data_IF_304916405349
#
_entry.id   IF_304916405349
#
_cell.length_a   1.000
_cell.length_b   1.000
_cell.length_c   1.000
_cell.angle_alpha   90.00
_cell.angle_beta   90.00
_cell.angle_gamma   90.00
#
_symmetry.space_group_name_H-M   'P 1'
#
loop_
_entity.id
_entity.type
_entity.pdbx_description
1 polymer ?
#
# COMPACT_ATOMS: atom_id res chain seq x y z
N UNK A 1 -26.75 5.03 -18.75
CA UNK A 1 -25.46 3.76 -18.71
C UNK A 1 -24.49 3.97 -18.07
N UNK A 2 -24.14 5.07 -17.30
CA UNK A 2 -23.02 5.48 -16.66
C UNK A 2 -22.68 5.55 -15.12
N UNK A 3 -24.09 4.93 -14.89
CA UNK A 3 -24.21 4.80 -13.37
C UNK A 3 -23.20 3.21 -12.65
N UNK A 4 -23.84 2.23 -13.64
CA UNK A 4 -23.43 0.89 -13.31
C UNK A 4 -21.82 0.69 -13.59
N UNK A 5 -21.25 1.44 -13.95
CA UNK A 5 -20.04 1.21 -14.47
C UNK A 5 -19.38 2.21 -13.12
N UNK A 6 -20.00 2.93 -12.61
CA UNK A 6 -19.16 3.58 -11.01
C UNK A 6 -19.31 2.95 -10.13
N UNK A 7 -20.27 2.17 -10.09
CA UNK A 7 -20.51 1.17 -8.68
C UNK A 7 -19.67 -0.05 -8.79
N UNK A 8 -19.51 -0.33 -10.00
CA UNK A 8 -18.04 -1.68 -10.18
C UNK A 8 -16.93 -1.22 -9.88
N UNK A 9 -16.66 0.05 -10.63
CA UNK A 9 -15.61 0.51 -9.93
C UNK A 9 -15.28 0.37 -8.63
N UNK A 10 -16.16 1.03 -7.96
CA UNK A 10 -16.00 1.70 -6.21
C UNK A 10 -16.18 0.28 -5.64
N UNK A 11 -17.11 -0.54 -6.07
CA UNK A 11 -16.70 -1.86 -5.18
C UNK A 11 -15.28 -2.83 -5.46
N UNK A 12 -14.98 -2.91 -6.76
CA UNK A 12 -13.63 -3.25 -6.72
C UNK A 12 -12.52 -2.68 -6.12
N UNK A 13 -12.61 -1.06 -6.29
CA UNK A 13 -11.17 -0.44 -5.74
C UNK A 13 -11.64 -0.79 -3.90
N UNK A 14 -12.55 -1.04 -3.44
CA UNK A 14 -13.05 -1.76 -2.04
C UNK A 14 -12.26 -2.52 -1.57
N UNK A 15 -12.55 -3.96 -2.67
CA UNK A 15 -11.87 -4.96 -2.14
C UNK A 15 -10.43 -5.18 -2.59
N UNK A 16 -9.78 -4.07 -3.37
CA UNK A 16 -8.36 -3.95 -3.08
C UNK A 16 -7.52 -3.56 -2.17
N UNK A 17 -8.52 -2.74 -1.35
CA UNK A 17 -7.83 -2.01 -0.52
C UNK A 17 -7.58 -3.62 1.23
N UNK A 18 -8.98 -4.11 0.59
CA UNK A 18 -8.71 -5.19 1.65
C UNK A 18 -8.39 -5.98 1.58
N UNK A 19 -7.87 -6.92 0.49
CA UNK A 19 -6.74 -7.78 -0.42
C UNK A 19 -5.18 -7.56 0.32
N UNK A 20 -5.19 -5.82 0.63
CA UNK A 20 -4.04 -5.76 0.53
C UNK A 20 -3.92 -5.86 2.03
N UNK A 21 -4.78 -5.45 2.83
CA UNK A 21 -5.13 -5.55 4.56
C UNK A 21 -4.34 -6.96 4.78
N UNK A 22 -5.12 -7.38 3.98
CA UNK A 22 -5.21 -9.36 4.02
C UNK A 22 -4.06 -9.78 4.71
N UNK A 23 -3.07 -9.59 3.00
CA UNK A 23 -2.13 -9.79 2.30
C UNK A 23 -1.14 -9.46 3.55
N UNK A 24 -0.95 -8.01 4.25
CA UNK A 24 -0.21 -7.62 5.68
C UNK A 24 -0.42 -8.34 6.63
N UNK A 25 -1.72 -8.59 6.87
CA UNK A 25 -1.81 -9.36 8.11
C UNK A 25 -1.35 -10.76 8.11
N UNK A 26 -1.14 -11.11 6.82
CA UNK A 26 -1.18 -12.74 6.62
C UNK A 26 0.53 -12.93 7.02
N UNK A 27 1.14 -11.47 6.33
CA UNK A 27 2.94 -11.76 6.12
C UNK A 27 2.89 -11.53 7.61
N UNK A 28 2.08 -10.82 8.54
CA UNK A 28 2.85 -10.27 10.16
C UNK A 28 2.52 -11.68 10.91
N UNK A 29 1.54 -12.46 10.18
CA UNK A 29 1.29 -13.31 11.13
C UNK A 29 2.26 -14.67 10.88
N UNK A 30 3.16 -14.74 9.47
CA UNK A 30 3.93 -15.68 9.41
C UNK A 30 5.54 -15.14 10.10
N UNK A 31 5.25 -13.62 10.70
CA UNK A 31 6.36 -13.23 11.37
C UNK A 31 6.60 -13.15 12.39
N UNK A 32 4.94 -13.83 13.24
CA UNK A 32 4.97 -13.75 14.83
C UNK A 32 5.07 -12.20 15.26
N UNK A 33 4.67 -11.01 14.07
CA UNK A 33 4.22 -10.35 14.34
C UNK A 33 2.69 -9.51 14.45
N UNK A 34 2.11 -8.59 14.97
CA UNK A 34 0.34 -8.26 14.82
C UNK A 34 0.71 -6.43 13.84
N UNK A 35 -0.04 -6.43 13.90
CA UNK A 35 -0.64 -5.04 13.49
C UNK A 35 -1.00 -4.33 14.04
N UNK A 36 -1.25 -4.43 15.23
CA UNK A 36 -1.11 -3.13 16.59
C UNK A 36 -0.26 -2.96 16.89
N UNK A 37 -0.19 -1.65 17.15
CA UNK A 37 0.95 -0.47 17.07
C UNK A 37 1.90 -0.48 15.80
N UNK A 38 2.23 -1.43 14.33
CA UNK A 38 3.49 -1.37 13.67
C UNK A 38 3.24 -0.25 13.08
N UNK A 39 4.05 0.28 12.69
CA UNK A 39 3.98 1.73 11.30
C UNK A 39 3.77 0.79 10.31
N UNK A 40 2.98 1.53 9.38
CA UNK A 40 2.57 1.51 8.16
C UNK A 40 2.63 2.21 7.28
N UNK A 41 3.35 2.39 5.88
CA UNK A 41 3.64 3.31 5.06
C UNK A 41 2.81 3.30 4.08
N UNK A 42 1.63 4.20 3.74
CA UNK A 42 1.10 4.00 2.70
C UNK A 42 1.43 4.84 1.64
N UNK A 43 1.44 4.34 0.52
CA UNK A 43 1.60 5.52 -0.74
C UNK A 43 0.82 5.54 -1.64
N UNK A 44 0.70 6.92 -1.92
CA UNK A 44 -0.17 7.28 -3.58
C UNK A 44 -1.68 6.77 -2.60
N UNK A 45 -2.73 7.23 -3.47
CA UNK A 45 -4.10 7.01 -3.73
C UNK A 45 -4.23 6.12 -4.86
N UNK A 46 -4.42 5.17 -4.56
CA UNK A 46 -5.85 4.09 -6.23
C UNK A 46 -5.68 5.47 -7.17
N UNK A 47 -5.20 5.16 -8.32
CA UNK A 47 -5.66 5.80 -9.84
C UNK A 47 -7.35 5.08 -10.28
N UNK A 48 -7.80 3.97 -9.73
CA UNK A 48 -9.27 4.07 -9.44
C UNK A 48 -9.66 4.50 -8.26
N UNK A 49 -9.73 4.94 -7.36
CA UNK A 49 -10.29 5.37 -6.43
C UNK A 49 -10.85 6.59 -6.72
N UNK A 50 -12.17 6.94 -6.21
CA UNK A 50 -12.95 8.07 -6.31
C UNK A 50 -12.23 9.49 -6.31
N UNK A 51 -12.47 10.87 -6.94
CA UNK A 51 -11.82 11.87 -6.92
C UNK A 51 -11.77 12.23 -5.40
N UNK A 52 -10.86 12.32 -4.92
CA UNK A 52 -10.84 12.76 -3.29
C UNK A 52 -10.03 12.14 -2.82
N UNK A 53 -9.20 11.52 -2.86
CA UNK A 53 -8.66 10.42 -2.54
C UNK A 53 -9.28 9.18 -1.55
N UNK A 54 -10.47 8.48 -1.96
CA UNK A 54 -10.81 7.46 -1.11
C UNK A 54 -10.61 6.43 -1.05
N UNK A 55 -9.24 5.62 -1.89
CA UNK A 55 -8.82 4.63 -1.23
C UNK A 55 -7.43 5.26 -0.68
N UNK A 56 -6.67 5.84 -0.29
CA UNK A 56 -5.95 5.94 0.87
C UNK A 56 -6.63 6.46 1.72
N UNK A 57 -7.42 7.21 2.10
CA UNK A 57 -8.55 6.97 3.54
C UNK A 57 -8.98 6.46 3.71
N UNK A 58 -9.51 5.09 3.01
CA UNK A 58 -10.19 3.47 3.19
C UNK A 58 -8.97 3.29 3.78
N UNK A 59 -8.27 2.74 3.51
CA UNK A 59 -6.35 2.20 3.67
C UNK A 59 -6.31 2.65 5.10
N UNK A 60 -6.50 3.73 5.24
CA UNK A 60 -5.73 4.21 6.41
C UNK A 60 -7.09 3.72 7.48
N UNK A 61 -8.29 4.00 7.11
CA UNK A 61 -9.27 3.41 8.35
C UNK A 61 -9.16 1.97 8.14
N UNK A 62 -8.77 1.28 7.69
CA UNK A 62 -8.50 -0.24 7.76
C UNK A 62 -7.48 -0.49 8.26
N UNK A 63 -6.37 0.02 8.55
CA UNK A 63 -5.11 -0.22 9.40
C UNK A 63 -5.54 0.02 10.66
N UNK A 64 -6.11 1.49 10.42
CA UNK A 64 -6.14 2.37 12.13
C UNK A 64 -6.93 1.23 12.93
N UNK A 65 -8.43 0.84 12.51
CA UNK A 65 -8.90 -0.38 12.92
C UNK A 65 -8.69 -1.73 13.42
N UNK A 66 -7.07 -1.34 13.13
CA UNK A 66 -6.15 -2.88 13.39
C UNK A 66 -5.26 -2.32 14.41
N UNK A 67 -5.70 -1.04 15.11
CA UNK A 67 -4.82 -0.97 16.02
C UNK A 67 -3.17 -0.04 15.08
N UNK A 68 -2.80 0.12 13.74
CA UNK A 68 -1.81 0.21 13.40
C UNK A 68 -1.50 1.83 13.41
N UNK A 69 -0.30 1.88 13.53
CA UNK A 69 0.35 3.33 12.84
C UNK A 69 0.42 4.03 11.54
N UNK A 70 -0.45 4.48 10.87
CA UNK A 70 -0.33 5.28 9.43
C UNK A 70 0.14 6.31 9.07
N UNK A 71 1.54 6.12 8.37
CA UNK A 71 1.81 7.33 7.48
C UNK A 71 1.30 7.30 6.43
N UNK A 72 1.21 8.27 5.99
CA UNK A 72 0.33 8.37 4.19
C UNK A 72 1.72 9.71 3.64
N UNK A 73 1.53 9.62 2.21
CA UNK A 73 2.00 10.16 1.16
C UNK A 73 1.50 9.84 -0.20
N UNK A 74 1.17 10.94 -0.64
CA UNK A 74 0.68 11.42 -2.14
C UNK A 74 0.80 12.57 -2.94
N UNK A 75 1.56 12.36 -3.66
CA UNK A 75 2.40 13.17 -4.47
C UNK A 75 1.08 14.27 -5.46
N UNK A 76 0.72 13.49 -5.82
CA UNK A 76 -1.05 14.36 -6.48
C UNK A 76 -1.98 14.92 -5.26
N UNK A 77 -1.73 14.72 -4.13
CA UNK A 77 -2.91 14.85 -3.43
C UNK A 77 -2.05 15.46 -1.65
N UNK A 78 -2.16 16.91 -1.60
CA UNK A 78 -1.31 17.20 -0.38
C UNK A 78 -2.20 17.17 0.71
N UNK A 79 -3.44 16.99 0.59
CA UNK A 79 -4.88 16.60 1.40
C UNK A 79 -4.75 15.44 2.45
N UNK A 80 -3.88 14.50 1.81
CA UNK A 80 -4.54 12.86 2.26
C UNK A 80 -2.56 12.58 2.60
N UNK A 81 -1.87 13.32 2.24
CA UNK A 81 -0.20 13.14 2.53
C UNK A 81 -0.08 13.26 4.49
N UNK A 82 0.18 12.49 5.33
CA UNK A 82 0.77 13.33 6.68
C UNK A 82 2.14 13.42 6.51
N UNK A 83 2.84 13.08 5.78
CA UNK A 83 4.68 13.33 5.27
C UNK A 83 4.94 13.74 4.31
N UNK A 84 6.08 14.79 4.06
CA UNK A 84 5.93 15.07 2.99
C UNK A 84 6.44 14.88 1.85
N UNK A 85 7.45 13.49 1.69
CA UNK A 85 8.16 12.91 0.88
C UNK A 85 7.85 11.26 1.35
N UNK A 86 7.85 10.84 -0.02
CA UNK A 86 7.33 9.24 -0.03
C UNK A 86 8.93 8.48 0.87
N UNK A 87 10.00 9.40 1.16
CA UNK A 87 10.92 8.72 1.30
C UNK A 87 10.69 8.96 3.44
N UNK A 88 10.18 10.24 3.89
CA UNK A 88 10.19 10.66 5.02
C UNK A 88 8.77 9.63 5.51
N UNK A 89 7.70 9.52 4.79
CA UNK A 89 6.12 8.16 4.99
C UNK A 89 7.27 6.89 5.04
N UNK A 90 8.63 6.57 4.60
CA UNK A 90 9.01 5.19 4.64
C UNK A 90 9.67 4.91 6.13
N UNK A 91 10.19 5.99 6.55
CA UNK A 91 11.09 6.18 7.82
C UNK A 91 10.54 5.73 9.10
N UNK A 92 11.10 4.88 9.63
CA UNK A 92 10.42 4.05 11.10
C UNK A 92 9.00 3.09 10.40
N UNK A 93 8.73 2.91 9.43
CA UNK A 93 7.56 1.83 8.93
C UNK A 93 8.28 0.70 9.21
N UNK A 94 7.38 -0.42 9.67
CA UNK A 94 7.78 -1.44 9.88
C UNK A 94 7.59 -2.35 8.24
N UNK A 95 6.50 -1.92 7.73
CA UNK A 95 5.70 -2.30 6.28
C UNK A 95 5.42 -0.59 5.13
N UNK A 96 5.82 -1.40 4.26
CA UNK A 96 4.61 -0.32 3.12
C UNK A 96 3.87 -1.11 1.93
N UNK A 97 2.51 -0.09 2.05
CA UNK A 97 1.78 -0.36 0.98
C UNK A 97 2.24 0.50 -0.21
N UNK A 98 1.96 -0.10 -1.25
CA UNK A 98 2.15 0.74 -2.68
C UNK A 98 0.76 1.02 -3.10
N UNK A 99 -0.26 1.87 -3.47
CA UNK A 99 -1.71 2.00 -3.87
C UNK A 99 -1.43 3.15 -5.25
N UNK A 100 0.40 3.38 -5.38
CA UNK A 100 0.14 4.79 -6.78
C UNK A 100 1.55 4.15 -7.45
N UNK A 101 1.39 4.29 -8.84
CA UNK A 101 2.61 4.40 -9.57
C UNK A 101 3.06 5.95 -10.15
N UNK A 102 2.32 7.06 -9.33
CA UNK A 102 3.08 8.34 -9.66
C UNK A 102 4.44 8.45 -9.01
N UNK A 103 5.55 9.07 -10.02
CA UNK A 103 6.93 9.98 -9.37
C UNK A 103 6.30 10.61 -8.27
N UNK A 104 6.90 10.48 -6.71
CA UNK A 104 8.06 10.37 -6.76
C UNK A 104 7.85 8.89 -6.32
N UNK A 105 6.66 7.88 -6.02
CA UNK A 105 6.75 6.62 -5.49
C UNK A 105 7.23 5.63 -6.70
N UNK A 106 7.20 5.59 -7.65
CA UNK A 106 7.52 4.56 -8.36
C UNK A 106 9.23 4.60 -8.76
N UNK A 107 9.92 5.51 -8.42
CA UNK A 107 10.98 5.57 -8.37
C UNK A 107 12.13 4.61 -7.68
N UNK A 108 10.94 4.72 -6.11
CA UNK A 108 11.51 3.88 -4.78
C UNK A 108 12.46 2.48 -5.61
N UNK A 109 13.39 2.27 -5.23
CA UNK A 109 14.09 0.67 -5.52
C UNK A 109 13.79 0.23 -4.22
N UNK A 110 14.00 -1.58 -4.24
CA UNK A 110 14.51 -2.00 -3.16
C UNK A 110 15.41 -1.51 -1.79
N UNK A 111 16.52 -0.53 -2.16
CA UNK A 111 17.25 -0.47 -1.38
C UNK A 111 16.95 1.17 -0.72
N UNK A 112 15.68 1.59 -1.40
CA UNK A 112 15.52 2.53 -0.62
C UNK A 112 14.36 2.15 0.67
N UNK A 113 13.63 1.06 0.73
CA UNK A 113 12.87 0.89 1.77
C UNK A 113 13.83 0.17 2.33
N UNK A 114 14.80 -0.68 2.20
CA UNK A 114 15.84 -1.22 2.84
C UNK A 114 16.16 -0.38 4.18
N UNK A 115 17.05 0.73 3.31
CA UNK A 115 17.27 1.56 4.00
C UNK A 115 16.61 2.46 4.97
N UNK A 116 15.50 2.48 5.08
CA UNK A 116 14.42 2.95 5.66
C UNK A 116 13.83 2.24 6.65
N UNK A 117 14.47 1.14 6.64
CA UNK A 117 13.82 0.16 7.58
C UNK A 117 12.57 -0.77 7.22
N UNK A 118 12.35 -0.67 6.11
CA UNK A 118 10.82 -1.30 5.56
C UNK A 118 11.49 -2.91 5.21
N UNK A 119 11.03 -3.84 5.69
CA UNK A 119 11.17 -4.98 5.02
C UNK A 119 10.13 -5.93 4.29
N UNK A 120 8.61 -5.40 4.68
CA UNK A 120 7.69 -5.75 3.49
C UNK A 120 6.85 -4.97 2.97
N UNK A 121 6.57 -5.21 1.84
CA UNK A 121 6.36 -4.14 0.60
C UNK A 121 4.78 -5.35 0.06
N UNK A 122 3.80 -4.21 0.26
CA UNK A 122 2.90 -4.53 -0.61
C UNK A 122 2.00 -4.16 -1.42
N UNK A 123 2.12 -4.32 -2.93
CA UNK A 123 2.05 -3.84 -4.02
C UNK A 123 0.74 -3.84 -4.18
N UNK A 124 -0.10 -2.68 -4.48
CA UNK A 124 -1.79 -3.21 -5.36
C UNK A 124 -2.04 -2.76 -6.33
N UNK A 125 -0.43 -2.31 -7.46
CA UNK A 125 -0.53 -1.77 -8.56
C UNK A 125 0.17 -2.87 -9.37
N UNK A 126 0.92 -3.78 -8.89
CA UNK A 126 1.77 -4.72 -9.53
C UNK A 126 2.24 -4.26 -10.93
N UNK A 127 3.08 -2.79 -10.50
CA UNK A 127 4.03 -2.45 -11.47
C UNK A 127 5.59 -2.81 -11.12
N UNK A 128 5.83 -2.70 -10.10
CA UNK A 128 7.64 -3.57 -10.03
C UNK A 128 7.47 -5.00 -10.14
N UNK A 129 9.13 -5.03 -10.30
CA UNK A 129 9.54 -6.41 -10.53
C UNK A 129 9.95 -6.84 -9.28
N UNK A 130 9.14 -8.00 -9.07
CA UNK A 130 8.91 -8.72 -7.65
C UNK A 130 10.24 -9.54 -7.83
N UNK A 131 10.90 -9.92 -8.88
CA UNK A 131 11.89 -10.82 -8.21
C UNK A 131 13.27 -9.55 -8.05
N UNK A 132 13.05 -8.46 -8.27
CA UNK A 132 14.09 -7.39 -7.90
C UNK A 132 13.93 -6.95 -6.36
N UNK A 133 12.96 -7.01 -5.74
CA UNK A 133 12.26 -6.87 -4.37
C UNK A 133 12.69 -8.26 -3.40
N UNK A 134 12.59 -9.53 -4.21
CA UNK A 134 13.17 -10.80 -3.43
C UNK A 134 14.17 -11.10 -2.93
N UNK A 135 15.16 -10.67 -4.46
CA UNK A 135 16.37 -11.26 -4.02
C UNK A 135 17.26 -10.12 -3.34
N UNK A 136 16.94 -9.06 -2.44
CA UNK A 136 17.20 -8.25 -1.92
C UNK A 136 16.82 -8.29 -0.50
N UNK A 137 15.85 -9.77 0.14
CA UNK A 137 15.79 -10.07 1.44
C UNK A 137 14.23 -9.33 1.74
N UNK A 138 13.36 -8.80 0.77
CA UNK A 138 12.85 -8.31 1.07
C UNK A 138 11.23 -9.17 1.20
N UNK A 139 10.47 -9.00 1.91
CA UNK A 139 9.22 -9.92 1.87
C UNK A 139 8.12 -8.97 0.83
N UNK A 140 8.15 -8.81 -0.55
CA UNK A 140 6.88 -8.20 -1.72
C UNK A 140 5.86 -9.11 -1.79
N UNK A 141 5.05 -8.88 -1.57
CA UNK A 141 3.41 -9.64 -2.06
C UNK A 141 2.55 -8.62 -3.04
N UNK A 142 2.52 -8.92 -4.19
CA UNK A 142 1.30 -8.59 -5.08
C UNK A 142 0.09 -8.48 -5.24
N UNK A 143 -0.72 -7.69 -5.08
CA UNK A 143 -2.61 -7.47 -4.79
C UNK A 143 -3.10 -6.96 -5.88
N UNK A 144 -2.29 -7.21 -6.85
CA UNK A 144 -3.01 -6.32 -7.99
C UNK A 144 -3.89 -6.67 -8.86
N UNK A 145 -3.75 -8.04 -8.96
CA UNK A 145 -3.93 -8.81 -10.13
C UNK A 145 -5.14 -10.27 -9.42
N UNK A 146 -6.47 -10.43 -10.32
CA UNK A 146 -7.52 -10.88 -9.65
C UNK A 146 -7.20 -12.56 -9.34
N UNK A 147 -5.92 -13.06 -9.38
CA UNK A 147 -5.38 -14.74 -9.65
C UNK A 147 -4.60 -14.58 -8.53
N UNK A 148 -5.42 -15.51 -7.58
CA UNK A 148 -5.03 -15.85 -6.70
C UNK A 148 -6.11 -17.08 -6.98
N UNK A 149 -5.42 -18.46 -7.28
CA UNK A 149 -6.30 -19.53 -7.84
C UNK A 149 -6.77 -19.87 -9.13
N UNK A 150 -6.44 -20.62 -10.17
CA UNK A 150 -5.31 -22.19 -10.14
C UNK A 150 -6.05 -22.90 -8.93
#
# INVERSE_FOLDING_TARGET
MRLHAREKETACARAHEERAVRALSEVFGKRRMRLRHAAIAVLGASPRAEPGGGSMRRMQTLLLARGAIVRTYDAARAGCARFPTARATLHGSDAAVILSAHPPISVLKPHDFLREGVRIIVDAIGRRDKNLFLSQGLTYRDVSSQNAQV
#
